data_IF_699860594453
#
_entry.id   IF_699860594453
#
_cell.length_a   1.000
_cell.length_b   1.000
_cell.length_c   1.000
_cell.angle_alpha   90.00
_cell.angle_beta   90.00
_cell.angle_gamma   90.00
#
_symmetry.space_group_name_H-M   'P 1'
#
loop_
_entity.id
_entity.type
_entity.pdbx_description
1 polymer ?
#
# COMPACT_ATOMS: atom_id res chain seq x y z
N UNK A 1 -27.40 -12.99 -10.66
CA UNK A 1 -26.15 -13.24 -9.91
C UNK A 1 -26.39 -12.63 -8.38
N UNK A 2 -25.67 -13.13 -7.27
CA UNK A 2 -25.78 -12.97 -5.96
C UNK A 2 -24.01 -12.44 -6.06
N UNK A 3 -23.44 -11.26 -5.64
CA UNK A 3 -22.26 -10.79 -4.57
C UNK A 3 -22.56 -10.51 -3.55
N UNK A 4 -21.51 -10.19 -2.59
CA UNK A 4 -21.38 -9.86 -1.18
C UNK A 4 -20.70 -8.55 -1.38
N UNK A 5 -21.25 -7.56 -0.40
CA UNK A 5 -20.40 -6.79 -0.28
C UNK A 5 -19.54 -7.16 0.78
N UNK A 6 -18.24 -6.47 1.01
CA UNK A 6 -17.14 -6.56 2.31
C UNK A 6 -17.65 -5.44 2.97
N UNK A 7 -17.84 -5.61 4.57
CA UNK A 7 -18.06 -4.54 5.55
C UNK A 7 -16.81 -3.78 5.73
N UNK A 8 -15.64 -3.82 5.30
CA UNK A 8 -14.26 -3.15 5.91
C UNK A 8 -14.53 -2.27 4.56
N UNK A 9 -14.35 -2.83 3.37
CA UNK A 9 -14.07 -1.75 2.38
C UNK A 9 -15.14 -1.29 1.35
N UNK A 10 -16.15 -1.91 1.51
CA UNK A 10 -17.38 -2.03 0.61
C UNK A 10 -17.16 -2.10 -1.05
N UNK A 11 -16.24 -3.25 -1.40
CA UNK A 11 -16.18 -3.74 -2.53
C UNK A 11 -17.49 -5.02 -2.87
N UNK A 12 -17.66 -5.17 -3.46
CA UNK A 12 -18.34 -6.16 -3.91
C UNK A 12 -17.74 -7.23 -4.69
N UNK A 13 -17.99 -8.35 -4.04
CA UNK A 13 -17.31 -9.79 -4.24
C UNK A 13 -18.08 -10.84 -4.83
N UNK A 14 -18.01 -11.37 -6.26
CA UNK A 14 -18.25 -12.17 -6.79
C UNK A 14 -18.22 -13.73 -5.82
N UNK A 15 -19.25 -14.86 -6.25
CA UNK A 15 -19.18 -15.71 -5.24
C UNK A 15 -17.70 -16.84 -5.42
N UNK A 16 -17.42 -17.04 -4.43
CA UNK A 16 -15.56 -17.48 -4.34
C UNK A 16 -14.68 -16.60 -4.32
N UNK A 17 -14.50 -15.40 -4.99
CA UNK A 17 -13.88 -14.07 -4.30
C UNK A 17 -13.89 -14.19 -2.77
N UNK A 18 -12.58 -13.77 -2.14
CA UNK A 18 -11.93 -13.73 -1.00
C UNK A 18 -11.70 -12.08 -1.10
N UNK A 19 -12.28 -10.90 -0.01
CA UNK A 19 -11.67 -9.69 0.05
C UNK A 19 -10.26 -9.68 0.92
N UNK A 20 -9.11 -8.86 0.05
CA UNK A 20 -7.96 -9.05 0.20
C UNK A 20 -7.80 -7.37 1.18
N UNK A 21 -8.43 -6.51 1.35
CA UNK A 21 -8.14 -5.55 1.49
C UNK A 21 -7.55 -4.98 2.96
N UNK A 22 -7.26 -5.55 3.83
CA UNK A 22 -6.94 -5.70 4.92
C UNK A 22 -5.08 -5.92 4.59
N UNK A 23 -4.79 -7.47 3.83
CA UNK A 23 -3.78 -7.25 3.33
C UNK A 23 -2.73 -5.85 2.36
N UNK A 24 -4.28 -5.33 1.60
CA UNK A 24 -3.29 -4.09 0.60
C UNK A 24 -3.05 -3.18 1.91
N UNK A 25 -3.83 -3.25 2.89
CA UNK A 25 -3.74 -2.07 3.66
C UNK A 25 -2.43 -2.31 4.00
N UNK A 26 -2.14 -3.01 4.64
CA UNK A 26 -0.83 -3.61 5.39
C UNK A 26 0.46 -3.11 4.88
N UNK A 27 0.13 -4.06 3.09
CA UNK A 27 0.69 -4.10 2.29
C UNK A 27 1.55 -2.46 1.66
N UNK A 28 0.59 -1.85 1.77
CA UNK A 28 0.71 -0.09 1.59
C UNK A 28 1.21 0.24 2.04
N UNK A 29 0.90 0.59 3.50
CA UNK A 29 1.78 0.80 4.90
C UNK A 29 3.31 0.82 5.02
N UNK A 30 3.62 -0.90 4.71
CA UNK A 30 5.41 -1.09 4.34
C UNK A 30 5.70 -0.45 3.48
N UNK A 31 5.00 -0.39 2.29
CA UNK A 31 5.33 0.54 0.99
C UNK A 31 5.53 1.75 1.35
N UNK A 32 4.82 2.67 1.81
CA UNK A 32 4.51 4.11 2.26
C UNK A 32 5.84 4.35 3.86
N UNK A 33 6.13 3.52 4.40
CA UNK A 33 7.12 3.10 5.29
C UNK A 33 8.98 3.25 4.42
N UNK A 34 8.67 2.24 3.39
CA UNK A 34 9.88 2.15 2.41
C UNK A 34 9.79 3.58 1.93
N UNK A 35 9.01 3.82 1.14
CA UNK A 35 9.28 4.76 0.08
C UNK A 35 9.64 6.10 1.16
N UNK A 36 8.87 6.51 2.44
CA UNK A 36 9.39 7.33 3.54
C UNK A 36 10.87 7.59 3.81
N UNK A 37 11.66 6.04 3.65
CA UNK A 37 12.79 6.13 4.07
C UNK A 37 13.81 6.17 3.26
N UNK A 38 13.37 6.14 1.88
CA UNK A 38 14.17 6.41 0.58
C UNK A 38 14.59 8.01 0.43
N UNK A 39 13.06 9.04 1.05
CA UNK A 39 13.37 10.25 0.77
C UNK A 39 13.80 11.23 1.95
N UNK A 40 14.76 11.78 1.92
CA UNK A 40 15.68 12.39 2.71
C UNK A 40 15.63 14.06 2.65
N UNK A 41 15.15 14.74 3.74
CA UNK A 41 15.53 16.23 3.43
C UNK A 41 16.77 17.00 4.11
N UNK A 42 16.97 17.57 3.32
CA UNK A 42 18.31 18.29 3.73
C UNK A 42 17.95 19.83 4.29
N UNK A 43 18.77 20.07 4.78
CA UNK A 43 19.16 21.21 5.83
C UNK A 43 18.44 22.33 4.64
N UNK A 44 19.08 22.40 3.46
CA UNK A 44 18.53 23.04 2.39
C UNK A 44 17.23 23.23 1.90
N UNK A 45 16.39 22.37 2.61
CA UNK A 45 14.76 21.69 1.92
C UNK A 45 14.82 21.34 0.53
N UNK A 46 15.99 20.54 0.51
CA UNK A 46 16.06 19.95 -0.92
C UNK A 46 15.57 18.44 -0.54
N UNK A 47 14.94 17.89 -1.11
CA UNK A 47 14.55 16.08 -1.28
C UNK A 47 15.80 15.32 -1.47
N UNK A 48 16.64 14.35 -1.43
CA UNK A 48 16.75 13.52 -1.68
C UNK A 48 16.92 12.00 -1.88
N UNK A 49 16.86 11.52 -2.46
CA UNK A 49 16.37 9.83 -3.05
C UNK A 49 17.42 8.90 -2.75
N UNK A 50 17.38 8.08 -2.19
CA UNK A 50 18.13 6.86 -1.83
C UNK A 50 18.15 5.66 -2.34
N UNK A 51 18.85 5.09 -3.54
CA UNK A 51 18.38 4.14 -4.17
C UNK A 51 19.44 2.91 -3.57
N UNK A 52 18.44 1.87 -3.45
CA UNK A 52 18.55 0.48 -2.98
C UNK A 52 19.56 -0.68 -4.43
N UNK A 53 20.72 -0.94 -4.78
CA UNK A 53 20.84 -1.46 -5.60
C UNK A 53 20.22 -2.79 -6.00
N UNK A 54 19.51 -3.47 -6.94
CA UNK A 54 18.47 -4.32 -7.30
C UNK A 54 19.20 -5.55 -8.00
N UNK A 55 19.62 -6.43 -6.37
CA UNK A 55 20.10 -7.99 -7.02
C UNK A 55 19.69 -8.40 -7.77
#
# INVERSE_FOLDING_TARGET
MYYRTCPECGSNLDPGEQCDCNEEKEFRKEESKRVSRMLQIEESGQMSILFEEAV
#
